data_IF_778599444188
#
_entry.id   IF_778599444188
#
_cell.length_a   1.000
_cell.length_b   1.000
_cell.length_c   1.000
_cell.angle_alpha   90.00
_cell.angle_beta   90.00
_cell.angle_gamma   90.00
#
_symmetry.space_group_name_H-M   'P 1'
#
loop_
_entity.id
_entity.type
_entity.pdbx_description
1 polymer ?
#
# COMPACT_ATOMS: atom_id res chain seq x y z
N UNK A 1 11.73 0.19 -1.53
CA UNK A 1 10.40 -0.78 -2.17
C UNK A 1 9.10 0.54 -1.92
N UNK A 2 8.15 0.34 -2.85
CA UNK A 2 7.17 0.82 -2.70
C UNK A 2 5.57 -0.36 -2.76
N UNK A 3 4.93 -0.25 -1.74
CA UNK A 3 4.05 -1.13 -1.79
C UNK A 3 2.74 -0.39 -1.71
N UNK A 4 1.63 -0.88 -2.34
CA UNK A 4 0.32 -0.41 -2.25
C UNK A 4 -0.28 -1.44 -1.25
N UNK A 5 -1.10 -0.45 -0.22
CA UNK A 5 -1.87 -0.78 0.92
C UNK A 5 -3.49 -0.78 0.39
N UNK A 6 -4.18 -2.26 1.15
CA UNK A 6 -5.74 -1.94 0.58
C UNK A 6 -6.08 -3.08 -0.78
N UNK A 7 -4.85 -3.39 -1.18
CA UNK A 7 -4.62 -3.75 -2.81
C UNK A 7 -5.83 -2.56 -4.15
N UNK A 8 -5.59 -3.06 -4.96
CA UNK A 8 -6.62 -2.68 -6.02
C UNK A 8 -7.57 -4.02 -6.50
N UNK A 9 -8.82 -3.51 -6.90
CA UNK A 9 -10.17 -4.51 -7.26
C UNK A 9 -11.15 -4.37 -5.65
N UNK A 10 -11.33 -5.14 -5.32
CA UNK A 10 -12.58 -5.21 -4.30
C UNK A 10 -11.98 -5.38 -2.52
N UNK A 11 -11.28 -4.50 -2.45
CA UNK A 11 -10.82 -4.44 -0.67
C UNK A 11 -12.19 -4.11 0.39
N UNK A 12 -12.05 -4.24 1.18
CA UNK A 12 -12.97 -3.35 1.89
C UNK A 12 -12.54 -2.46 2.88
N UNK A 13 -13.35 -1.20 3.06
CA UNK A 13 -12.80 0.18 3.81
C UNK A 13 -12.82 -0.36 5.14
N UNK A 14 -12.28 0.81 6.54
CA UNK A 14 -12.22 0.49 7.89
C UNK A 14 -13.44 0.22 8.15
N UNK A 15 -14.78 1.30 7.67
CA UNK A 15 -16.10 1.25 8.44
C UNK A 15 -16.75 -0.31 8.08
N UNK A 16 -16.57 -0.73 6.90
CA UNK A 16 -17.26 -2.15 6.17
C UNK A 16 -16.60 -3.15 7.11
N UNK A 17 -15.53 -3.24 7.50
CA UNK A 17 -14.44 -4.19 7.87
C UNK A 17 -14.75 -3.97 9.62
N UNK A 18 -15.54 -3.10 10.17
CA UNK A 18 -15.41 -2.85 11.27
C UNK A 18 -17.24 -3.53 11.86
N UNK A 19 -18.34 -3.75 10.42
CA UNK A 19 -19.30 -4.13 10.81
C UNK A 19 -19.74 -5.57 10.02
N UNK A 20 -18.29 -6.21 9.71
CA UNK A 20 -18.25 -7.76 9.34
C UNK A 20 -18.33 -8.63 10.83
N UNK A 21 -18.18 -7.75 12.15
CA UNK A 21 -18.70 -8.49 13.16
C UNK A 21 -17.17 -9.40 13.55
N UNK A 22 -17.38 -10.62 14.37
CA UNK A 22 -16.68 -10.96 15.21
C UNK A 22 -15.73 -11.80 14.51
N UNK A 23 -16.04 -12.56 13.57
CA UNK A 23 -14.93 -13.67 12.95
C UNK A 23 -15.08 -13.23 11.02
N UNK A 24 -13.93 -11.76 11.02
CA UNK A 24 -13.76 -11.63 9.54
C UNK A 24 -13.06 -12.87 8.61
N UNK A 25 -12.85 -13.74 9.18
CA UNK A 25 -12.34 -15.02 8.21
C UNK A 25 -13.76 -15.98 7.85
N UNK A 26 -14.61 -15.25 8.36
CA UNK A 26 -15.79 -16.32 7.74
C UNK A 26 -16.35 -15.75 6.83
N UNK A 27 -16.95 -13.80 6.96
CA UNK A 27 -17.52 -13.21 6.29
C UNK A 27 -16.80 -11.91 5.15
N UNK A 28 -15.49 -12.05 5.53
CA UNK A 28 -14.92 -11.24 4.79
C UNK A 28 -14.97 -11.86 2.64
N UNK A 29 -14.75 -10.84 1.99
CA UNK A 29 -15.02 -11.21 0.75
C UNK A 29 -12.97 -12.04 0.90
N UNK A 30 -12.93 -13.15 -0.25
CA UNK A 30 -11.31 -13.76 -0.23
C UNK A 30 -10.93 -12.59 -0.71
N UNK A 31 -11.37 -11.11 -1.24
CA UNK A 31 -10.32 -10.50 -2.10
C UNK A 31 -9.94 -9.58 -0.94
N UNK A 32 -10.61 -9.73 0.45
CA UNK A 32 -10.26 -8.44 1.58
C UNK A 32 -9.04 -8.63 2.34
N UNK A 33 -7.92 -7.14 1.92
CA UNK A 33 -7.36 -7.36 2.80
C UNK A 33 -7.26 -6.52 4.11
N UNK A 34 -6.54 -6.70 5.08
CA UNK A 34 -6.60 -6.11 6.10
C UNK A 34 -6.62 -4.79 6.46
N UNK A 35 -7.91 -3.79 6.57
CA UNK A 35 -7.68 -2.17 6.39
C UNK A 35 -6.46 -1.40 7.17
N UNK A 36 -5.56 -0.74 6.67
CA UNK A 36 -4.72 0.47 7.17
C UNK A 36 -3.08 -0.87 8.12
N UNK A 37 -2.98 -1.71 7.39
CA UNK A 37 -1.88 -2.99 7.82
C UNK A 37 -0.59 -1.97 7.50
N UNK A 38 0.52 -2.21 8.76
CA UNK A 38 1.45 -1.56 8.26
C UNK A 38 2.46 -2.19 8.22
N UNK A 39 2.51 -2.17 7.39
CA UNK A 39 3.58 -3.18 6.11
C UNK A 39 5.32 -2.76 6.38
N UNK A 40 5.17 -1.09 6.71
CA UNK A 40 6.74 -0.28 7.08
C UNK A 40 7.13 -0.72 8.02
N UNK A 41 6.42 -1.26 9.00
CA UNK A 41 6.73 -1.75 10.46
C UNK A 41 7.38 -3.03 10.37
N UNK A 42 8.06 -3.66 9.04
CA UNK A 42 8.16 -4.87 9.36
C UNK A 42 9.73 -4.70 8.68
N UNK A 43 9.90 -3.67 7.70
CA UNK A 43 11.52 -3.08 7.37
C UNK A 43 12.29 -2.78 8.61
N UNK A 44 11.53 -2.11 9.32
CA UNK A 44 11.99 -1.16 10.64
C UNK A 44 12.65 -2.73 11.52
N UNK A 45 11.99 -2.98 11.63
CA UNK A 45 12.14 -4.86 12.74
C UNK A 45 13.86 -5.44 11.79
N UNK A 46 13.62 -5.62 10.51
CA UNK A 46 15.11 -5.86 10.20
C UNK A 46 16.06 -5.21 9.67
N UNK A 47 16.10 -3.59 10.55
CA UNK A 47 16.67 -2.23 10.80
C UNK A 47 16.76 -1.82 9.35
N UNK A 48 16.41 -1.66 8.79
CA UNK A 48 16.00 -0.82 7.65
C UNK A 48 14.72 0.65 7.80
N UNK A 49 14.31 1.07 6.68
CA UNK A 49 13.36 2.43 7.50
C UNK A 49 12.21 2.32 7.05
N UNK A 50 10.96 2.42 7.43
CA UNK A 50 10.06 2.26 6.93
C UNK A 50 9.61 4.05 6.79
N UNK A 51 8.03 4.39 5.78
CA UNK A 51 7.41 5.24 5.59
C UNK A 51 6.22 4.66 5.17
N UNK A 52 5.27 5.59 6.26
CA UNK A 52 3.72 5.50 5.65
C UNK A 52 3.24 6.99 4.95
N UNK A 53 2.30 6.63 3.49
CA UNK A 53 1.63 7.83 3.14
C UNK A 53 0.33 7.57 3.21
N UNK A 54 -0.51 8.04 2.91
CA UNK A 54 -2.02 7.95 3.33
C UNK A 54 -2.08 9.34 2.11
N UNK A 55 -1.48 10.04 1.36
CA UNK A 55 -1.52 11.58 0.58
C UNK A 55 -0.95 11.69 -0.43
N UNK A 56 -1.17 11.90 -1.75
CA UNK A 56 0.11 12.43 -2.67
C UNK A 56 1.40 13.50 -2.67
N UNK A 57 0.57 14.29 -1.26
CA UNK A 57 1.98 14.94 -0.56
C UNK A 57 2.39 14.21 0.32
N UNK A 58 2.16 13.15 1.32
CA UNK A 58 2.94 12.88 2.27
C UNK A 58 3.52 11.44 1.19
N UNK A 59 3.16 11.16 0.34
CA UNK A 59 3.49 10.36 -0.64
C UNK A 59 5.35 11.04 -1.30
N UNK A 60 5.01 12.13 -1.58
CA UNK A 60 6.26 12.84 -2.12
C UNK A 60 6.85 13.21 -1.12
N UNK A 61 6.78 13.66 0.10
CA UNK A 61 7.48 14.17 1.39
C UNK A 61 8.30 12.65 1.52
N UNK A 62 7.90 11.70 1.95
CA UNK A 62 8.00 10.09 2.10
C UNK A 62 8.99 9.57 1.09
N UNK A 63 8.96 9.88 -0.43
CA UNK A 63 9.92 10.16 -1.11
C UNK A 63 11.31 10.18 -1.45
N UNK A 64 11.23 11.42 -0.60
CA UNK A 64 12.40 12.74 -0.64
C UNK A 64 13.04 12.25 0.39
N UNK A 65 12.43 12.11 1.76
CA UNK A 65 13.31 11.20 2.67
C UNK A 65 13.80 9.79 2.50
N UNK A 66 13.17 8.70 1.85
CA UNK A 66 13.86 7.73 1.52
C UNK A 66 15.49 7.78 0.70
N UNK A 67 15.17 8.94 -0.54
CA UNK A 67 16.27 9.17 -0.96
C UNK A 67 17.22 9.50 0.18
N UNK A 68 16.95 10.45 0.57
CA UNK A 68 18.40 11.28 1.84
C UNK A 68 18.87 9.67 2.58
N UNK A 69 18.00 9.21 3.04
CA UNK A 69 18.19 8.02 4.23
C UNK A 69 19.22 7.11 3.24
N UNK A 70 18.67 6.56 2.05
CA UNK A 70 19.12 5.84 1.35
C UNK A 70 20.78 6.19 0.91
N UNK A 71 20.94 7.73 1.03
CA UNK A 71 22.40 8.43 0.72
C UNK A 71 23.04 8.62 2.02
N UNK A 72 22.74 8.65 3.12
CA UNK A 72 23.54 8.60 4.16
C UNK A 72 23.73 7.38 4.97
N UNK A 73 22.70 6.63 5.04
CA UNK A 73 22.68 5.04 5.69
C UNK A 73 22.65 4.40 4.28
N UNK A 74 23.37 3.45 3.97
CA UNK A 74 23.08 2.14 2.71
C UNK A 74 22.28 0.96 3.46
N UNK A 75 20.69 1.71 3.69
CA UNK A 75 19.69 0.63 4.56
C UNK A 75 18.59 0.85 3.47
N UNK A 76 18.00 -0.45 3.43
CA UNK A 76 16.81 -0.66 2.58
C UNK A 76 15.73 0.30 3.12
N UNK A 77 14.86 0.90 2.92
CA UNK A 77 13.57 1.48 2.50
C UNK A 77 12.21 1.12 2.16
N UNK A 78 11.21 0.82 2.68
CA UNK A 78 9.88 0.92 2.33
C UNK A 78 9.00 1.81 2.89
N UNK A 79 8.34 2.08 1.36
CA UNK A 79 7.13 3.13 1.88
C UNK A 79 6.29 2.64 1.23
N UNK A 80 4.99 2.56 2.34
CA UNK A 80 3.52 1.83 2.45
C UNK A 80 2.66 2.78 2.16
N UNK A 81 2.08 2.66 0.76
CA UNK A 81 1.46 3.73 0.73
C UNK A 81 -0.48 3.22 0.44
N UNK A 82 -1.02 3.93 1.19
CA UNK A 82 -2.33 3.68 1.46
C UNK A 82 -3.56 4.17 0.05
N UNK A 83 -3.52 3.33 -0.80
CA UNK A 83 -4.99 3.52 -1.81
C UNK A 83 -5.87 2.88 -1.29
N UNK A 84 -6.97 3.42 -2.06
CA UNK A 84 -8.48 3.19 -1.84
C UNK A 84 -8.59 1.53 -2.38
N UNK A 85 -9.48 0.74 -1.53
CA UNK A 85 -9.58 -0.01 -1.84
C UNK A 85 -10.57 -0.17 -2.83
N UNK A 86 -11.52 -0.04 -3.89
CA UNK A 86 -12.08 0.37 -4.64
C UNK A 86 -11.55 1.06 -5.77
N UNK A 87 -10.01 1.49 -5.74
CA UNK A 87 -9.42 1.75 -6.78
C UNK A 87 -9.10 1.07 -8.01
N UNK A 88 -9.83 1.28 -8.86
CA UNK A 88 -9.77 1.06 -10.38
C UNK A 88 -8.57 1.47 -11.29
N UNK A 89 -7.77 0.52 -12.00
CA UNK A 89 -6.92 0.84 -13.03
C UNK A 89 -7.19 2.20 -13.92
N UNK A 90 -6.63 3.31 -13.33
CA UNK A 90 -6.69 4.26 -14.24
C UNK A 90 -6.06 3.92 -15.84
N UNK A 91 -7.02 4.93 -16.77
CA UNK A 91 -5.82 4.82 -18.25
C UNK A 91 -4.69 5.02 -18.49
N UNK A 92 -4.05 4.74 -18.71
CA UNK A 92 -2.46 4.49 -19.06
C UNK A 92 -2.82 4.82 -20.73
N UNK A 93 -1.51 5.73 -21.00
CA UNK A 93 -1.22 6.73 -21.95
C UNK A 93 -0.61 6.21 -22.86
N UNK A 94 0.45 5.13 -22.56
CA UNK A 94 0.98 4.55 -22.97
C UNK A 94 0.54 2.89 -23.63
N UNK A 95 0.56 2.35 -24.99
CA UNK A 95 0.11 1.54 -24.82
C UNK A 95 0.81 -0.16 -24.49
N UNK A 96 2.31 -0.17 -24.20
CA UNK A 96 2.26 -0.54 -23.13
C UNK A 96 2.46 -1.08 -21.67
N UNK A 97 1.56 0.08 -21.33
CA UNK A 97 0.79 -0.16 -19.94
C UNK A 97 -0.56 -1.00 -20.14
N UNK A 98 -0.85 -1.22 -21.19
CA UNK A 98 -2.07 -1.28 -21.72
C UNK A 98 -2.24 -3.08 -21.90
N UNK A 99 -1.39 -3.76 -22.43
CA UNK A 99 -1.04 -5.19 -22.88
C UNK A 99 -1.87 -6.16 -22.32
N UNK A 100 -2.99 -6.00 -22.09
CA UNK A 100 -3.45 -8.11 -21.72
C UNK A 100 -2.92 -9.01 -22.05
N UNK A 101 -2.42 -9.85 -22.04
CA UNK A 101 -2.14 -10.69 -22.62
C UNK A 101 -3.03 -11.81 -22.26
N UNK A 102 -3.96 -11.65 -23.83
CA UNK A 102 -5.19 -12.33 -23.71
C UNK A 102 -4.85 -13.82 -24.97
#
# INVERSE_FOLDING_TARGET
>A
MIVNNNGIYNGVDEESWSELGVDPARVAPPTALLPNTRYERIIEAFGGKGFFAETPDKLRAALKSAFDETRKVKKPVLINVMISPYADRKPQEFFWLTRSKM
#
